data_IF_718901809118
#
_entry.id   IF_718901809118
#
_cell.length_a   1.000
_cell.length_b   1.000
_cell.length_c   1.000
_cell.angle_alpha   90.00
_cell.angle_beta   90.00
_cell.angle_gamma   90.00
#
_symmetry.space_group_name_H-M   'P 1'
#
loop_
_entity.id
_entity.type
_entity.pdbx_description
1 polymer ?
#
# COMPACT_ATOMS: atom_id res chain seq x y z
N UNK A 1 -43.52 7.98 0.80
CA UNK A 1 -43.49 7.11 -0.23
C UNK A 1 -43.44 7.85 -2.13
N UNK A 2 -42.69 7.46 -2.73
CA UNK A 2 -42.50 7.72 -4.32
C UNK A 2 -42.63 9.38 -4.65
N UNK A 3 -41.88 10.04 -5.61
CA UNK A 3 -40.48 9.43 -6.22
C UNK A 3 -39.75 10.53 -6.81
N UNK A 4 -38.85 10.15 -6.68
CA UNK A 4 -37.59 11.33 -7.62
C UNK A 4 -37.75 10.49 -9.30
N UNK A 5 -38.00 10.97 -10.30
CA UNK A 5 -37.88 10.89 -11.34
C UNK A 5 -38.23 11.31 -12.29
N UNK A 6 -37.23 12.20 -12.69
CA UNK A 6 -37.02 13.01 -13.92
C UNK A 6 -35.90 13.44 -14.55
N UNK A 7 -35.88 13.42 -15.80
CA UNK A 7 -34.56 13.70 -16.95
C UNK A 7 -33.90 11.89 -17.40
N UNK A 8 -34.83 11.49 -17.80
CA UNK A 8 -34.84 10.69 -19.34
C UNK A 8 -35.48 10.96 -20.34
N UNK A 9 -34.91 10.90 -21.55
CA UNK A 9 -35.52 10.86 -23.01
C UNK A 9 -35.46 12.60 -23.46
N UNK A 10 -34.18 12.84 -24.30
CA UNK A 10 -34.49 13.46 -25.20
C UNK A 10 -33.72 12.61 -26.62
N UNK A 11 -34.13 12.25 -27.61
CA UNK A 11 -34.36 11.82 -28.73
C UNK A 11 -33.05 10.80 -29.55
N UNK A 12 -33.27 9.37 -29.87
CA UNK A 12 -32.29 8.95 -30.79
C UNK A 12 -32.62 9.61 -32.22
N UNK A 13 -32.09 9.03 -33.51
CA UNK A 13 -32.21 8.62 -34.94
C UNK A 13 -31.26 10.22 -35.12
N UNK A 14 -30.71 9.88 -36.37
CA UNK A 14 -29.93 8.83 -37.72
C UNK A 14 -28.89 9.60 -38.64
N UNK A 15 -28.18 9.14 -39.37
CA UNK A 15 -27.79 7.55 -40.13
C UNK A 15 -26.68 6.69 -40.49
N UNK A 16 -26.26 5.73 -40.83
CA UNK A 16 -25.29 5.24 -41.59
C UNK A 16 -24.39 5.90 -42.55
N UNK A 17 -23.22 5.40 -42.56
CA UNK A 17 -22.89 5.07 -43.60
C UNK A 17 -20.93 5.65 -43.47
N UNK A 18 -19.79 4.95 -43.81
CA UNK A 18 -19.98 3.23 -44.36
C UNK A 18 -18.40 2.68 -44.47
N UNK A 19 -18.18 1.70 -44.39
CA UNK A 19 -16.75 0.84 -45.26
C UNK A 19 -15.58 1.26 -44.81
N UNK A 20 -15.22 1.22 -44.00
CA UNK A 20 -13.19 0.01 -44.30
C UNK A 20 -12.75 -0.62 -43.02
N UNK A 21 -12.67 -1.76 -42.98
CA UNK A 21 -11.57 -2.87 -42.42
C UNK A 21 -11.02 -2.99 -43.69
N UNK A 22 -9.60 -3.27 -42.49
CA UNK A 22 -8.57 -4.21 -42.71
C UNK A 22 -8.27 -5.43 -41.95
N UNK A 23 -8.52 -6.85 -41.31
CA UNK A 23 -8.36 -7.41 -40.05
C UNK A 23 -6.56 -7.14 -41.03
N UNK A 24 -5.66 -6.97 -39.75
CA UNK A 24 -4.17 -7.46 -39.42
C UNK A 24 -4.29 -7.98 -37.63
N UNK A 25 -3.73 -8.88 -37.67
CA UNK A 25 -3.01 -9.58 -36.17
C UNK A 25 -1.64 -8.51 -35.70
N UNK A 26 -1.94 -8.01 -34.96
CA UNK A 26 -1.23 -7.44 -33.85
C UNK A 26 -1.32 -7.49 -32.47
N UNK A 27 -0.44 -8.30 -31.35
CA UNK A 27 -0.21 -9.20 -30.55
C UNK A 27 -1.33 -8.01 -29.04
N UNK A 28 -2.17 -8.66 -28.72
CA UNK A 28 -2.43 -8.43 -27.16
C UNK A 28 -0.90 -8.06 -26.68
N UNK A 29 -0.80 -7.20 -26.27
CA UNK A 29 0.54 -6.39 -25.48
C UNK A 29 -0.34 -6.61 -24.07
N UNK A 30 0.25 -7.81 -23.13
CA UNK A 30 -0.22 -8.29 -21.75
C UNK A 30 0.41 -6.94 -21.03
N UNK A 31 -0.27 -5.71 -20.58
CA UNK A 31 0.27 -4.84 -19.29
C UNK A 31 0.57 -5.58 -18.54
N UNK A 32 1.45 -6.05 -17.70
CA UNK A 32 2.03 -6.90 -17.22
C UNK A 32 2.81 -6.31 -16.43
N UNK A 33 2.93 -5.75 -15.80
CA UNK A 33 3.87 -5.15 -14.30
C UNK A 33 3.03 -3.41 -13.49
N UNK A 34 2.77 -3.98 -12.97
CA UNK A 34 3.31 -4.54 -11.44
C UNK A 34 2.15 -4.62 -10.07
N UNK A 35 2.00 -5.59 -10.12
CA UNK A 35 1.72 -5.55 -8.32
C UNK A 35 2.32 -5.02 -7.09
N UNK A 36 2.07 -4.53 -7.17
CA UNK A 36 2.15 -3.56 -5.70
C UNK A 36 1.15 -3.19 -4.54
N UNK A 37 1.62 -3.08 -3.22
CA UNK A 37 0.58 -2.58 -2.38
C UNK A 37 0.19 -3.72 -1.52
N UNK A 38 1.14 -5.14 -1.76
CA UNK A 38 0.64 -5.91 -0.44
C UNK A 38 2.10 -6.34 -0.52
N UNK A 39 2.81 -5.85 -0.91
CA UNK A 39 4.72 -6.26 -0.87
C UNK A 39 5.49 -5.40 0.51
N UNK A 40 4.82 -4.43 0.73
CA UNK A 40 5.60 -3.08 1.38
C UNK A 40 5.24 -3.67 3.47
N UNK A 41 4.21 -3.71 3.63
CA UNK A 41 4.54 -4.31 5.27
C UNK A 41 4.60 -5.72 5.41
N UNK A 42 4.51 -6.46 3.78
CA UNK A 42 5.55 -7.97 4.05
C UNK A 42 7.13 -7.84 4.04
N UNK A 43 7.66 -6.56 3.04
CA UNK A 43 8.92 -6.22 3.09
C UNK A 43 9.55 -5.44 4.53
N UNK A 44 8.53 -5.00 4.94
CA UNK A 44 9.15 -4.60 6.80
C UNK A 44 9.37 -6.10 7.14
N UNK A 45 8.30 -6.75 7.65
CA UNK A 45 8.32 -8.14 8.16
C UNK A 45 9.38 -8.60 7.78
N UNK A 46 9.40 -9.10 6.67
CA UNK A 46 10.68 -10.26 5.81
C UNK A 46 12.23 -9.78 6.56
N UNK A 47 12.33 -8.07 6.36
CA UNK A 47 13.56 -7.21 6.47
C UNK A 47 13.85 -7.92 7.95
N UNK A 48 12.70 -7.21 8.80
CA UNK A 48 12.90 -7.64 10.53
C UNK A 48 12.80 -8.96 10.66
N UNK A 49 12.27 -9.97 10.22
CA UNK A 49 12.52 -11.81 10.23
C UNK A 49 14.11 -12.06 9.97
N UNK A 50 14.46 -11.32 8.88
CA UNK A 50 15.72 -11.99 8.38
C UNK A 50 16.87 -12.28 9.50
N UNK A 51 16.91 -11.23 10.17
CA UNK A 51 18.30 -11.01 11.49
C UNK A 51 17.49 -12.60 12.25
N UNK A 52 16.26 -12.59 12.99
CA UNK A 52 15.86 -13.55 13.70
C UNK A 52 16.23 -15.16 13.51
N UNK A 53 15.72 -15.13 11.87
CA UNK A 53 15.64 -16.50 10.99
C UNK A 53 16.87 -17.02 10.75
N UNK A 54 18.36 -15.75 10.96
CA UNK A 54 19.44 -15.83 10.61
C UNK A 54 20.25 -16.51 11.87
N UNK A 55 19.95 -15.88 12.97
CA UNK A 55 20.16 -16.07 14.39
C UNK A 55 19.88 -17.66 14.85
N UNK A 56 18.94 -17.98 14.64
CA UNK A 56 17.67 -19.20 14.90
C UNK A 56 17.70 -18.70 16.53
N UNK A 57 17.38 -17.50 17.14
CA UNK A 57 16.92 -16.88 18.60
C UNK A 57 15.16 -15.92 17.95
N UNK A 58 14.92 -15.98 18.97
CA UNK A 58 13.37 -15.53 19.07
C UNK A 58 13.66 -13.87 20.07
N UNK A 59 14.59 -13.87 20.40
CA UNK A 59 15.26 -12.27 20.66
C UNK A 59 16.40 -11.97 20.50
N UNK A 60 16.79 -10.62 19.68
CA UNK A 60 18.11 -10.57 19.57
C UNK A 60 18.36 -8.73 20.20
N UNK A 61 19.62 -8.69 20.40
CA UNK A 61 20.06 -6.76 20.63
C UNK A 61 19.99 -6.33 19.66
N UNK A 62 19.54 -4.89 19.99
CA UNK A 62 19.23 -3.98 18.94
C UNK A 62 20.85 -4.14 17.69
N UNK A 63 21.69 -3.87 18.67
CA UNK A 63 23.11 -4.08 17.88
C UNK A 63 23.01 -5.48 17.23
N UNK A 64 23.03 -5.92 17.48
CA UNK A 64 23.01 -7.47 16.56
C UNK A 64 22.26 -7.45 15.02
N UNK A 65 21.07 -7.20 15.56
CA UNK A 65 19.79 -6.32 14.14
C UNK A 65 20.66 -5.62 13.05
N UNK A 66 21.27 -4.01 13.91
CA UNK A 66 21.77 -3.40 13.20
C UNK A 66 23.18 -3.95 12.62
N UNK A 67 23.86 -5.03 12.87
CA UNK A 67 25.17 -5.18 12.27
C UNK A 67 24.48 -6.56 11.03
N UNK A 68 23.66 -7.00 11.58
CA UNK A 68 23.16 -7.77 10.15
C UNK A 68 22.51 -7.29 8.86
N UNK A 69 21.78 -6.56 9.33
CA UNK A 69 20.81 -5.42 8.11
C UNK A 69 22.53 -4.56 7.48
N UNK A 70 23.37 -4.21 8.02
CA UNK A 70 24.48 -2.79 7.55
C UNK A 70 25.47 -3.92 7.30
N UNK A 71 26.19 -4.48 8.09
CA UNK A 71 27.56 -5.28 7.74
C UNK A 71 27.35 -6.73 7.38
N UNK A 72 26.39 -7.28 7.48
CA UNK A 72 26.30 -8.96 7.19
C UNK A 72 25.37 -8.46 5.46
N UNK A 73 24.47 -8.30 5.77
CA UNK A 73 23.47 -8.24 4.32
C UNK A 73 23.99 -7.20 3.20
N UNK A 74 24.76 -5.88 3.83
CA UNK A 74 24.99 -4.43 3.41
C UNK A 74 23.69 -4.05 2.46
N UNK A 75 22.12 -4.11 3.02
CA UNK A 75 20.91 -3.92 2.70
C UNK A 75 20.96 -2.45 2.80
N UNK A 76 20.96 -1.97 4.04
CA UNK A 76 21.15 -0.58 4.21
C UNK A 76 22.17 0.19 5.27
N UNK A 77 22.06 1.49 5.63
CA UNK A 77 23.36 2.06 6.58
C UNK A 77 22.73 1.73 8.29
N UNK A 78 23.67 2.15 8.87
CA UNK A 78 23.26 1.77 10.73
C UNK A 78 22.26 2.77 10.61
N UNK A 79 21.97 4.12 10.28
CA UNK A 79 21.13 4.93 10.30
C UNK A 79 20.01 4.50 10.02
N UNK A 80 19.70 4.02 9.13
CA UNK A 80 18.48 3.22 8.14
C UNK A 80 17.89 2.21 8.83
N UNK A 81 19.16 1.30 9.82
CA UNK A 81 18.64 -0.01 10.23
C UNK A 81 18.30 0.11 11.48
N UNK A 82 18.49 1.22 12.42
CA UNK A 82 17.61 2.28 13.33
C UNK A 82 16.44 2.55 13.19
N UNK A 83 16.26 3.43 12.27
CA UNK A 83 15.25 3.93 11.83
C UNK A 83 13.90 2.76 11.41
N UNK A 84 14.29 1.50 10.84
CA UNK A 84 13.55 0.55 10.48
C UNK A 84 13.40 0.06 11.83
N UNK A 85 14.17 -0.48 12.82
CA UNK A 85 13.41 -0.76 13.88
C UNK A 85 12.56 -0.27 15.02
N UNK A 86 12.99 1.45 14.58
CA UNK A 86 11.91 2.45 15.55
C UNK A 86 10.48 2.07 14.95
N UNK A 87 10.60 2.13 13.33
CA UNK A 87 8.88 1.90 12.45
C UNK A 87 8.73 0.71 13.22
N UNK A 88 9.58 -0.20 12.83
CA UNK A 88 9.06 -1.74 13.82
C UNK A 88 8.03 -2.01 14.75
N UNK A 89 8.50 -1.04 16.00
CA UNK A 89 8.06 -0.95 17.03
C UNK A 89 6.94 0.36 17.14
N UNK A 90 6.77 1.19 16.30
CA UNK A 90 5.89 2.01 16.30
C UNK A 90 4.69 1.23 15.24
N UNK A 91 4.84 0.29 14.35
CA UNK A 91 3.97 -0.88 13.69
C UNK A 91 3.58 -1.78 14.56
N UNK A 92 4.35 -1.75 15.78
CA UNK A 92 3.77 -3.39 16.40
C UNK A 92 4.26 -4.55 16.18
N UNK A 93 5.46 -4.43 15.17
CA UNK A 93 5.83 -5.72 14.88
C UNK A 93 6.95 -6.36 15.51
N UNK A 94 7.58 -5.58 16.37
CA UNK A 94 8.81 -5.46 17.39
C UNK A 94 7.88 -5.09 18.95
N UNK A 95 8.84 -5.94 20.25
CA UNK A 95 8.74 -5.00 21.26
C UNK A 95 10.58 -4.93 21.63
N UNK A 96 10.29 -3.88 22.06
CA UNK A 96 11.81 -3.67 22.53
C UNK A 96 11.82 -3.42 24.71
N UNK A 97 13.05 -4.34 24.98
CA UNK A 97 12.98 -4.33 26.32
C UNK A 97 13.93 -4.08 26.62
N UNK A 98 14.67 -3.18 26.76
CA UNK A 98 16.14 -2.41 26.99
C UNK A 98 16.61 -1.95 25.86
N UNK A 99 17.81 -3.15 25.75
CA UNK A 99 18.59 -2.91 24.18
C UNK A 99 17.86 -4.51 23.59
N UNK A 100 17.23 -5.02 24.01
CA UNK A 100 16.80 -6.50 23.42
C UNK A 100 15.59 -6.35 22.70
N UNK A 101 15.64 -6.56 21.59
CA UNK A 101 14.16 -6.75 20.80
C UNK A 101 13.46 -7.93 20.51
N UNK A 102 12.12 -8.37 20.41
CA UNK A 102 11.11 -9.13 20.74
C UNK A 102 10.87 -9.27 19.32
N UNK A 103 10.48 -10.43 18.60
CA UNK A 103 9.08 -10.08 17.56
C UNK A 103 8.22 -10.81 17.87
N UNK A 104 6.55 -10.11 17.24
CA UNK A 104 5.70 -10.20 17.99
C UNK A 104 4.61 -11.00 16.74
N UNK A 105 5.69 -11.99 15.88
CA UNK A 105 4.27 -11.82 15.11
C UNK A 105 5.37 -14.01 15.19
N UNK A 106 5.07 -14.67 14.00
CA UNK A 106 5.79 -15.86 13.86
C UNK A 106 6.80 -15.83 12.82
N UNK A 107 8.29 -15.56 13.32
CA UNK A 107 8.90 -15.31 12.12
C UNK A 107 9.53 -17.09 11.23
N UNK A 108 9.16 -18.43 12.23
CA UNK A 108 9.09 -19.43 11.40
C UNK A 108 8.34 -19.11 10.22
N UNK A 109 7.08 -18.58 10.52
CA UNK A 109 6.00 -18.78 8.92
C UNK A 109 6.88 -17.98 8.16
N UNK A 110 7.61 -16.55 8.26
CA UNK A 110 8.21 -15.58 7.24
C UNK A 110 8.57 -16.38 6.15
N UNK A 111 8.43 -16.73 4.72
CA UNK A 111 9.25 -16.65 3.59
C UNK A 111 10.11 -15.63 3.36
N UNK A 112 11.19 -15.69 3.13
CA UNK A 112 12.65 -15.02 3.13
C UNK A 112 13.29 -15.56 1.16
N UNK A 113 12.64 -14.93 0.10
CA UNK A 113 13.14 -14.73 -1.09
C UNK A 113 14.84 -14.92 -1.34
N UNK A 114 15.30 -16.16 -1.54
CA UNK A 114 16.70 -16.24 -2.58
C UNK A 114 17.15 -14.90 -2.97
N UNK A 115 18.12 -14.15 -2.45
CA UNK A 115 18.75 -12.73 -3.26
C UNK A 115 17.57 -11.49 -2.71
N UNK A 116 16.82 -12.13 -1.53
CA UNK A 116 15.87 -10.94 -0.99
C UNK A 116 17.14 -9.60 -0.66
N UNK A 117 16.13 -8.26 -0.96
CA UNK A 117 16.95 -7.03 -0.43
C UNK A 117 15.43 -6.03 -0.52
N UNK A 118 15.94 -5.77 0.80
CA UNK A 118 14.69 -4.06 0.61
C UNK A 118 14.56 -3.30 -0.28
N UNK A 119 13.46 -2.62 -0.93
CA UNK A 119 13.67 -1.71 -1.65
C UNK A 119 13.04 -0.12 -0.89
N UNK A 120 13.05 0.63 -0.94
CA UNK A 120 12.74 1.85 0.17
C UNK A 120 11.75 1.72 0.29
N UNK A 121 11.00 1.41 0.07
CA UNK A 121 9.32 1.56 1.06
C UNK A 121 9.58 0.97 2.38
N UNK A 122 10.58 0.17 2.40
CA UNK A 122 10.60 -0.42 4.02
C UNK A 122 10.99 0.97 4.86
N UNK A 123 11.66 2.06 4.53
CA UNK A 123 11.68 3.31 5.11
C UNK A 123 10.35 4.63 5.25
N UNK A 124 9.40 3.70 4.29
CA UNK A 124 8.11 4.95 3.64
C UNK A 124 7.20 4.22 4.85
N UNK A 125 6.72 5.09 5.88
CA UNK A 125 5.53 4.44 6.79
C UNK A 125 4.33 4.44 6.30
N UNK A 126 3.86 3.11 6.31
CA UNK A 126 2.51 2.85 5.61
C UNK A 126 1.59 4.49 5.43
N UNK A 127 1.47 4.30 4.13
CA UNK A 127 0.65 5.71 4.15
C UNK A 127 -1.09 5.79 4.52
N UNK A 128 -1.43 6.49 5.68
CA UNK A 128 -2.68 6.30 5.76
C UNK A 128 -4.10 6.37 4.80
N UNK A 129 -3.58 6.60 4.03
CA UNK A 129 -4.29 6.63 2.69
C UNK A 129 -4.46 4.94 1.84
N UNK A 130 -2.99 4.50 2.30
CA UNK A 130 -2.50 3.13 1.96
C UNK A 130 -3.39 2.33 3.26
N UNK A 131 -3.81 2.80 4.21
CA UNK A 131 -4.38 1.73 5.11
C UNK A 131 -5.62 1.94 4.74
N UNK A 132 -6.48 2.56 4.71
CA UNK A 132 -7.52 3.26 4.20
C UNK A 132 -8.12 2.68 3.15
N UNK A 133 -7.15 2.20 1.99
CA UNK A 133 -7.62 1.48 0.52
C UNK A 133 -7.45 -0.50 1.30
N UNK A 134 -6.44 -0.40 1.92
CA UNK A 134 -6.53 -1.53 2.65
C UNK A 134 -7.61 -2.27 2.64
N UNK A 135 -8.00 -1.38 4.17
CA UNK A 135 -9.20 -2.02 4.54
C UNK A 135 -10.62 -1.95 3.64
N UNK A 136 -10.47 -0.69 3.10
CA UNK A 136 -11.66 -0.95 1.39
C UNK A 136 -11.62 -2.33 0.73
N UNK A 137 -9.91 -2.71 0.61
CA UNK A 137 -10.07 -4.37 0.50
C UNK A 137 -11.09 -5.21 0.47
N UNK A 138 -10.49 -5.50 2.13
CA UNK A 138 -10.82 -6.17 2.70
C UNK A 138 -12.80 -6.41 3.57
N UNK A 139 -13.16 -5.29 3.26
CA UNK A 139 -14.21 -5.20 3.53
C UNK A 139 -15.56 -5.02 2.53
N UNK A 140 -14.66 -4.35 1.46
CA UNK A 140 -15.40 -4.49 0.54
C UNK A 140 -14.85 -5.43 -0.95
N UNK A 141 -14.47 -6.36 -0.26
CA UNK A 141 -14.19 -7.53 -1.73
C UNK A 141 -13.28 -7.07 -2.75
N UNK A 142 -12.82 -5.66 -3.02
CA UNK A 142 -12.65 -4.89 -4.27
C UNK A 142 -10.99 -5.36 -4.12
N UNK A 143 -10.58 -5.71 -5.13
CA UNK A 143 -8.80 -5.77 -5.73
C UNK A 143 -8.32 -4.15 -5.13
N UNK A 144 -7.33 -4.35 -4.65
CA UNK A 144 -6.62 -2.94 -4.23
C UNK A 144 -6.42 -2.45 -5.55
N UNK A 145 -5.56 -2.88 -6.22
CA UNK A 145 -5.04 -2.25 -8.08
C UNK A 145 -6.37 -1.56 -8.02
N UNK A 146 -7.54 -1.93 -8.09
CA UNK A 146 -8.51 -1.30 -9.00
C UNK A 146 -9.00 0.30 -7.96
N UNK A 147 -9.15 0.05 -6.73
CA UNK A 147 -9.12 0.61 -5.44
C UNK A 147 -8.41 1.91 -5.79
N UNK A 148 -6.94 1.92 -6.45
CA UNK A 148 -5.73 2.92 -6.43
C UNK A 148 -6.11 3.45 -7.81
N UNK A 149 -6.51 3.01 -9.07
CA UNK A 149 -7.00 3.09 -10.25
C UNK A 149 -8.17 4.23 -9.67
N UNK A 150 -9.66 3.75 -9.14
CA UNK A 150 -10.41 4.52 -8.83
C UNK A 150 -10.13 5.46 -8.07
N UNK A 151 -9.01 5.80 -7.07
CA UNK A 151 -7.98 6.78 -6.57
C UNK A 151 -8.08 7.67 -7.06
N UNK A 152 -6.71 7.58 -7.92
CA UNK A 152 -6.38 8.71 -8.91
C UNK A 152 -7.31 8.95 -10.46
N UNK A 153 -7.87 8.07 -10.75
CA UNK A 153 -9.41 9.29 -11.84
C UNK A 153 -10.49 9.81 -10.66
N UNK A 154 -10.40 9.85 -9.53
CA UNK A 154 -11.46 10.94 -8.39
C UNK A 154 -10.05 12.35 -8.60
N UNK A 155 -8.84 11.81 -8.29
CA UNK A 155 -8.05 13.06 -7.99
C UNK A 155 -7.97 13.38 -9.31
N UNK A 156 -7.73 13.22 -10.60
CA UNK A 156 -6.91 13.74 -11.67
C UNK A 156 -8.56 13.62 -12.39
N UNK A 157 -9.50 13.04 -12.49
CA UNK A 157 -10.40 13.34 -13.84
C UNK A 157 -11.85 13.95 -12.90
N UNK A 158 -12.03 13.49 -12.67
CA UNK A 158 -13.28 14.01 -10.98
C UNK A 158 -12.99 15.43 -10.85
N UNK A 159 -11.55 15.79 -10.43
CA UNK A 159 -11.22 17.05 -10.10
C UNK A 159 -10.65 17.51 -10.10
N UNK A 160 -9.91 17.50 -11.22
CA UNK A 160 -8.57 17.99 -12.14
C UNK A 160 -7.55 18.31 -11.43
N UNK A 161 -6.87 17.29 -10.30
CA UNK A 161 -5.67 17.61 -9.64
C UNK A 161 -5.66 18.27 -8.23
N UNK A 162 -7.18 18.66 -8.27
CA UNK A 162 -7.45 19.61 -7.00
C UNK A 162 -7.67 19.00 -5.96
N UNK A 163 -8.13 17.57 -6.00
CA UNK A 163 -8.50 16.68 -4.67
C UNK A 163 -7.63 16.22 -4.04
N UNK A 164 -6.54 16.15 -3.36
CA UNK A 164 -5.62 15.56 -2.34
C UNK A 164 -5.95 14.09 -2.03
N UNK A 165 -4.80 12.98 -2.26
CA UNK A 165 -5.14 11.34 -2.21
C UNK A 165 -6.29 11.01 -0.90
N UNK A 166 -5.40 12.08 0.40
CA UNK A 166 -6.11 11.52 1.57
C UNK A 166 -7.88 11.58 1.36
N UNK A 167 -8.39 12.94 0.80
CA UNK A 167 -9.21 13.50 0.60
C UNK A 167 -10.62 12.30 -0.50
N UNK A 168 -9.74 11.71 -1.05
CA UNK A 168 -10.03 10.53 -2.35
C UNK A 168 -10.50 9.90 -1.81
N UNK A 169 -9.54 9.14 -1.06
CA UNK A 169 -9.22 7.98 0.35
C UNK A 169 -10.78 8.11 0.94
N UNK A 170 -10.93 9.36 2.04
CA UNK A 170 -12.27 9.32 2.03
C UNK A 170 -13.40 9.34 1.61
N UNK A 171 -13.68 10.06 0.85
CA UNK A 171 -14.51 10.11 -0.39
C UNK A 171 -14.99 8.34 -1.09
N UNK A 172 -14.03 7.36 -1.12
CA UNK A 172 -13.80 6.40 -1.72
C UNK A 172 -14.45 5.38 0.02
N UNK A 173 -13.71 5.80 1.17
CA UNK A 173 -14.29 4.88 2.42
C UNK A 173 -15.62 5.27 2.69
N UNK A 174 -16.54 6.24 2.57
CA UNK A 174 -17.84 6.81 2.55
C UNK A 174 -18.54 6.70 1.40
N UNK A 175 -18.20 6.22 0.24
CA UNK A 175 -18.60 5.17 -0.66
C UNK A 175 -18.69 4.02 -0.62
N UNK A 176 -18.44 3.48 0.10
CA UNK A 176 -18.09 1.94 0.07
C UNK A 176 -18.11 1.43 1.63
N UNK A 177 -19.07 2.54 2.49
CA UNK A 177 -19.78 2.37 3.99
C UNK A 177 -18.10 2.09 5.10
N UNK A 178 -17.07 1.99 4.51
CA UNK A 178 -16.60 1.75 5.70
C UNK A 178 -15.89 3.02 6.39
N UNK A 179 -16.25 2.08 7.81
CA UNK A 179 -15.60 3.51 8.84
C UNK A 179 -13.55 4.08 8.92
N UNK A 180 -13.53 5.09 8.74
CA UNK A 180 -12.10 5.87 8.07
C UNK A 180 -12.23 6.72 9.75
N UNK A 181 -12.94 6.86 10.75
CA UNK A 181 -12.57 8.21 11.70
C UNK A 181 -11.55 7.53 12.74
N UNK A 182 -11.33 6.64 12.57
CA UNK A 182 -9.78 6.72 13.44
C UNK A 182 -8.47 6.41 12.73
N UNK A 183 -8.41 6.77 11.05
CA UNK A 183 -7.20 7.30 10.34
C UNK A 183 -7.44 8.91 10.15
N UNK A 184 -8.57 9.60 10.56
CA UNK A 184 -8.37 11.30 10.31
C UNK A 184 -7.59 11.68 10.84
N UNK A 185 -7.13 11.57 12.03
CA UNK A 185 -5.83 12.31 12.57
C UNK A 185 -4.11 11.62 11.80
N UNK A 186 -4.12 10.82 11.39
CA UNK A 186 -3.12 10.07 10.51
C UNK A 186 -3.04 10.62 9.43
N UNK A 187 -4.67 10.99 8.43
CA UNK A 187 -4.65 11.19 7.28
C UNK A 187 -4.59 12.81 7.19
N UNK A 188 -4.42 13.57 8.44
CA UNK A 188 -4.41 14.95 8.69
C UNK A 188 -3.28 15.26 8.38
N UNK A 189 -2.14 14.77 9.03
CA UNK A 189 -0.81 14.90 9.45
C UNK A 189 -0.90 14.15 8.13
N UNK A 190 -1.05 13.46 7.32
CA UNK A 190 0.31 13.24 6.26
C UNK A 190 -0.29 14.64 5.16
N UNK A 191 -1.74 15.10 5.42
CA UNK A 191 -1.73 16.25 4.49
C UNK A 191 -1.18 17.55 4.64
N UNK A 192 -0.79 17.59 5.48
CA UNK A 192 0.07 18.94 6.30
C UNK A 192 1.43 18.51 6.00
N UNK A 193 2.08 17.10 6.01
CA UNK A 193 3.96 16.86 5.91
C UNK A 193 3.90 17.05 4.25
N UNK A 194 2.50 17.03 3.27
CA UNK A 194 2.93 17.51 1.74
C UNK A 194 2.21 18.44 1.67
N UNK A 195 2.78 19.54 1.88
CA UNK A 195 2.33 21.07 1.70
C UNK A 195 3.61 21.54 2.16
#
# INVERSE_FOLDING_TARGET
MYSFSSIVQLFSSSVDNGLSSPAMRGELIPCGGDFYNGKDEMSLTVTIAAPFRHARKDQLKKNEVVYFLSFKQHWMGIDQANMLIARAEEEGLIEMKGDMITPLFDVASVEIPLGYKPGSSVFERSDPVDDLLLRISQQAGVARGQLVAELNMLVQDRFGGNLRQEAAAVLMAKRYGIEFRDLLPALREHLVKNE
#
